data_IF_505387200630
#
_entry.id   IF_505387200630
#
_cell.length_a   1.000
_cell.length_b   1.000
_cell.length_c   1.000
_cell.angle_alpha   90.00
_cell.angle_beta   90.00
_cell.angle_gamma   90.00
#
_symmetry.space_group_name_H-M   'P 1'
#
loop_
_entity.id
_entity.type
_entity.pdbx_description
1 polymer ?
#
# COMPACT_ATOMS: atom_id res chain seq x y z
N UNK A 1 -2.52 1.89 6.52
CA UNK A 1 -2.52 0.63 6.17
C UNK A 1 -3.31 -0.43 5.81
N UNK A 2 -3.70 -0.77 4.72
CA UNK A 2 -4.89 -1.34 4.10
C UNK A 2 -5.39 -3.00 4.96
N UNK A 3 -6.12 -3.20 5.63
CA UNK A 3 -7.22 -4.15 6.07
C UNK A 3 -7.97 -4.83 5.30
N UNK A 4 -8.36 -6.60 5.21
CA UNK A 4 -9.22 -6.68 4.40
C UNK A 4 -10.38 -7.71 5.55
N UNK A 5 -9.73 -8.11 6.37
CA UNK A 5 -10.16 -8.69 7.39
C UNK A 5 -10.58 -7.67 8.73
N UNK A 6 -11.66 -7.38 9.28
CA UNK A 6 -11.79 -6.67 10.73
C UNK A 6 -11.61 -7.72 11.81
N UNK A 7 -10.71 -7.23 12.52
CA UNK A 7 -10.08 -7.59 13.93
C UNK A 7 -11.15 -7.36 14.65
N UNK A 8 -11.42 -8.09 16.33
CA UNK A 8 -12.02 -8.31 16.97
C UNK A 8 -11.77 -6.85 17.77
N UNK A 9 -13.25 -6.02 17.72
CA UNK A 9 -13.52 -4.34 17.89
C UNK A 9 -13.61 -3.88 16.43
N UNK A 10 -13.28 -3.74 15.59
CA UNK A 10 -13.37 -3.42 13.92
C UNK A 10 -15.21 -3.28 13.60
N UNK A 11 -15.44 -2.28 13.18
CA UNK A 11 -16.34 -2.49 11.77
C UNK A 11 -16.21 -3.35 10.74
N UNK A 12 -17.59 -4.18 10.69
CA UNK A 12 -17.42 -5.16 9.52
C UNK A 12 -16.90 -4.67 7.86
N UNK A 13 -17.36 -3.11 7.86
CA UNK A 13 -17.16 -2.35 7.05
C UNK A 13 -15.61 -1.92 6.76
N UNK A 14 -14.78 -2.10 8.23
CA UNK A 14 -13.08 -1.40 7.78
C UNK A 14 -12.67 -1.50 5.93
N UNK A 15 -12.76 -2.12 5.75
CA UNK A 15 -11.97 -2.38 4.43
C UNK A 15 -12.01 -0.85 3.61
N UNK A 16 -13.50 -0.88 3.58
CA UNK A 16 -14.39 0.36 2.74
C UNK A 16 -13.93 1.40 3.30
N UNK A 17 -13.98 1.90 4.61
CA UNK A 17 -13.44 2.88 5.57
C UNK A 17 -11.90 3.18 5.02
N UNK A 18 -11.17 2.25 5.06
CA UNK A 18 -9.88 2.63 5.23
C UNK A 18 -9.53 2.84 3.28
N UNK A 19 -10.31 2.26 2.95
CA UNK A 19 -10.00 2.53 0.80
C UNK A 19 -10.54 4.12 0.76
N UNK A 20 -12.03 4.76 1.25
CA UNK A 20 -12.81 6.09 1.56
C UNK A 20 -11.65 7.05 2.31
N UNK A 21 -11.06 6.39 3.05
CA UNK A 21 -10.06 7.48 3.67
C UNK A 21 -9.05 7.93 2.48
N UNK A 22 -8.29 6.71 2.14
CA UNK A 22 -7.10 6.78 1.43
C UNK A 22 -7.16 7.71 0.41
N UNK A 23 -8.57 7.03 -0.38
CA UNK A 23 -8.77 8.12 -1.26
C UNK A 23 -9.29 9.19 -1.66
N UNK A 24 -9.63 9.81 -0.64
CA UNK A 24 -9.49 11.41 -0.26
C UNK A 24 -8.41 11.91 0.00
N UNK A 25 -7.43 11.53 0.24
CA UNK A 25 -6.00 12.25 0.24
C UNK A 25 -5.16 12.09 -1.07
N UNK A 26 -5.42 10.84 -1.70
CA UNK A 26 -4.73 11.02 -3.07
C UNK A 26 -5.22 11.32 -4.45
N UNK A 27 -6.55 11.75 -4.05
CA UNK A 27 -7.39 12.21 -4.95
C UNK A 27 -6.85 13.50 -5.78
N UNK A 28 -5.90 14.40 -4.49
CA UNK A 28 -5.30 15.96 -4.80
C UNK A 28 -3.88 15.19 -5.25
N UNK A 29 -3.97 16.41 -6.94
CA UNK A 29 -2.97 16.38 -7.69
C UNK A 29 -1.95 16.49 -7.09
N UNK A 30 -1.72 17.64 -6.10
CA UNK A 30 -0.34 17.75 -5.27
C UNK A 30 0.06 16.51 -3.94
N UNK A 31 -0.69 15.87 -3.83
CA UNK A 31 -0.10 14.88 -3.46
C UNK A 31 0.91 13.72 -3.42
N UNK A 32 1.81 13.73 -2.78
CA UNK A 32 2.71 12.50 -3.01
C UNK A 32 2.60 11.03 -2.12
N UNK A 33 2.30 10.13 -3.36
CA UNK A 33 1.86 8.74 -3.09
C UNK A 33 3.15 8.29 -2.18
N UNK A 34 3.42 8.20 -1.22
CA UNK A 34 4.37 6.84 -0.27
C UNK A 34 4.28 5.56 -0.21
N UNK A 35 4.46 4.82 -1.03
CA UNK A 35 4.10 3.26 -0.87
C UNK A 35 5.12 2.38 -0.10
N UNK A 36 5.08 2.47 0.56
CA UNK A 36 5.71 1.23 1.58
C UNK A 36 5.40 0.01 1.39
N UNK A 37 6.46 -0.96 0.91
CA UNK A 37 6.71 -1.93 0.64
C UNK A 37 7.30 -2.95 1.26
N UNK A 38 7.44 -4.27 2.09
CA UNK A 38 8.09 -5.02 2.00
C UNK A 38 9.11 -5.67 1.22
N UNK A 39 10.08 -6.01 1.09
CA UNK A 39 11.34 -6.57 -0.09
C UNK A 39 10.48 -7.93 -0.37
N UNK A 40 10.02 -8.97 0.56
CA UNK A 40 9.37 -9.84 0.01
C UNK A 40 8.17 -9.71 -0.36
N UNK A 41 7.52 -9.06 -1.12
CA UNK A 41 6.27 -8.49 -1.74
C UNK A 41 6.60 -8.11 -3.28
N UNK A 42 6.43 -8.59 -3.90
CA UNK A 42 6.58 -7.48 -5.44
C UNK A 42 5.25 -6.48 -5.69
N UNK A 43 5.73 -5.73 -5.55
CA UNK A 43 5.23 -4.20 -5.28
C UNK A 43 3.94 -4.13 -6.36
N UNK A 44 4.40 -4.86 -7.83
CA UNK A 44 3.84 -4.76 -8.54
C UNK A 44 1.98 -4.94 -8.62
N UNK A 45 2.13 -6.15 -7.25
CA UNK A 45 1.04 -6.92 -7.26
C UNK A 45 -0.10 -6.17 -5.82
N UNK A 46 0.42 -5.31 -5.40
CA UNK A 46 0.23 -4.87 -4.00
C UNK A 46 -0.94 -3.85 -4.34
N UNK A 47 -1.88 -4.02 -3.45
CA UNK A 47 -2.87 -3.27 -3.06
C UNK A 47 -3.14 -1.40 -3.62
N UNK A 48 -1.77 -1.21 -2.65
CA UNK A 48 -1.69 0.44 -2.61
C UNK A 48 -1.72 0.85 -4.19
N UNK A 49 -0.55 -0.15 -5.05
CA UNK A 49 -0.28 0.88 -6.40
C UNK A 49 -1.66 0.05 -7.01
N UNK A 50 -1.96 -0.80 -7.00
CA UNK A 50 -3.14 -0.92 -7.41
C UNK A 50 -4.64 0.31 -7.58
N UNK A 51 -4.37 0.73 -6.22
CA UNK A 51 -5.75 1.94 -5.68
C UNK A 51 -4.81 3.25 -6.21
N UNK A 52 -3.71 3.50 -6.36
CA UNK A 52 -2.91 4.50 -6.71
C UNK A 52 -2.95 5.23 -8.28
N UNK A 53 -2.78 4.25 -8.85
CA UNK A 53 -3.33 3.65 -10.63
C UNK A 53 -4.46 4.47 -10.96
N UNK A 54 -5.41 4.73 -10.40
CA UNK A 54 -6.86 5.15 -10.56
C UNK A 54 -6.52 6.66 -10.76
N UNK A 55 -5.89 7.69 -9.79
CA UNK A 55 -5.55 8.66 -9.27
C UNK A 55 -4.05 9.05 -10.20
N UNK A 56 -3.25 8.33 -10.11
CA UNK A 56 -1.46 8.64 -11.17
C UNK A 56 -1.33 7.51 -11.67
N UNK A 57 -1.88 7.35 -12.89
CA UNK A 57 -1.78 6.17 -13.98
C UNK A 57 -0.01 6.38 -14.35
N UNK A 58 0.41 7.81 -14.49
CA UNK A 58 2.28 7.69 -14.77
C UNK A 58 2.77 7.72 -13.43
N UNK A 59 2.33 7.57 -12.89
CA UNK A 59 3.63 7.30 -11.49
C UNK A 59 4.05 8.46 -11.08
N UNK A 60 3.79 9.66 -11.57
CA UNK A 60 4.68 11.03 -11.75
C UNK A 60 4.78 11.66 -10.24
N UNK A 61 3.87 10.65 -9.38
CA UNK A 61 3.58 11.49 -8.01
C UNK A 61 3.88 10.30 -6.97
N UNK A 62 4.23 9.19 -7.48
CA UNK A 62 4.74 7.90 -6.49
C UNK A 62 5.84 7.89 -6.19
N UNK A 63 6.10 7.23 -4.85
CA UNK A 63 7.49 7.09 -4.32
C UNK A 63 7.11 5.93 -3.63
N UNK A 64 8.15 4.76 -3.72
CA UNK A 64 8.41 3.62 -3.36
C UNK A 64 9.67 3.54 -2.74
N UNK A 65 9.11 3.18 -0.75
CA UNK A 65 10.34 2.99 -0.05
C UNK A 65 10.13 0.81 0.39
N UNK A 66 11.12 0.52 0.17
CA UNK A 66 11.29 -1.20 -0.03
C UNK A 66 11.63 -0.98 1.82
N UNK A 67 11.08 -2.03 2.92
CA UNK A 67 11.43 -1.88 3.66
C UNK A 67 11.61 -3.67 3.96
N UNK A 68 12.01 -3.87 5.00
CA UNK A 68 12.38 -4.73 5.69
C UNK A 68 13.15 -6.03 4.67
N UNK A 69 14.24 -5.60 4.78
CA UNK A 69 15.49 -5.87 3.40
C UNK A 69 16.30 -7.17 4.13
N UNK A 70 16.13 -6.86 5.38
CA UNK A 70 16.80 -8.10 6.44
C UNK A 70 16.00 -9.48 5.95
N UNK A 71 14.83 -9.10 5.68
CA UNK A 71 14.07 -10.63 6.14
C UNK A 71 14.27 -11.41 4.80
N UNK A 72 14.83 -10.61 3.31
CA UNK A 72 15.17 -11.48 2.33
C UNK A 72 16.48 -12.47 2.33
N UNK A 73 17.49 -11.78 3.26
CA UNK A 73 18.50 -12.30 3.86
C UNK A 73 18.96 -13.97 4.26
N UNK A 74 17.63 -14.09 5.22
CA UNK A 74 17.10 -15.33 5.59
C UNK A 74 17.15 -16.63 4.84
N UNK A 75 16.40 -16.14 4.14
CA UNK A 75 15.97 -17.33 2.81
C UNK A 75 17.35 -17.87 1.70
N UNK A 76 18.01 -17.17 1.78
CA UNK A 76 19.48 -17.73 1.02
C UNK A 76 20.26 -18.66 1.57
N UNK A 77 20.02 -18.60 3.21
CA UNK A 77 20.94 -19.45 4.00
C UNK A 77 20.61 -20.68 4.88
N UNK A 78 19.31 -21.16 4.60
CA UNK A 78 18.65 -22.40 4.89
C UNK A 78 17.90 -22.78 3.75
#
# INVERSE_FOLDING_TARGET
>A
GITRNPLKGQSKDIHTQILTLIKKYIEHETAIVLHVIPASVDFTTSESMKLSKDYDPNGDRQLIAVSKIDNELYFKHV
#
